data_IF_208761390861
#
_entry.id   IF_208761390861
#
_cell.length_a   1.000
_cell.length_b   1.000
_cell.length_c   1.000
_cell.angle_alpha   90.00
_cell.angle_beta   90.00
_cell.angle_gamma   90.00
#
_symmetry.space_group_name_H-M   'P 1'
#
loop_
_entity.id
_entity.type
_entity.pdbx_description
1 polymer ?
#
# COMPACT_ATOMS: atom_id res chain seq x y z
N UNK A 1 -18.94 2.09 -25.94
CA UNK A 1 -19.62 1.74 -25.00
C UNK A 1 -18.48 1.81 -23.89
N UNK A 2 -19.11 1.37 -22.53
CA UNK A 2 -17.72 1.33 -21.19
C UNK A 2 -17.84 -0.34 -21.38
N UNK A 3 -17.01 -0.69 -21.00
CA UNK A 3 -16.54 -2.13 -20.91
C UNK A 3 -16.14 -2.19 -19.31
N UNK A 4 -15.67 -3.26 -19.13
CA UNK A 4 -15.07 -4.33 -17.61
C UNK A 4 -13.48 -4.56 -18.54
N UNK A 5 -12.81 -4.23 -16.91
CA UNK A 5 -11.26 -4.70 -16.99
C UNK A 5 -10.97 -6.50 -17.19
N UNK A 6 -10.61 -7.19 -18.17
CA UNK A 6 -10.62 -8.78 -17.80
C UNK A 6 -9.38 -8.94 -17.96
N UNK A 7 -8.84 -10.47 -17.41
CA UNK A 7 -7.60 -11.05 -17.14
C UNK A 7 -7.78 -11.69 -18.71
N UNK A 8 -6.59 -12.15 -19.78
CA UNK A 8 -6.16 -12.75 -20.79
C UNK A 8 -4.93 -13.36 -20.66
N UNK A 9 -4.46 -14.46 -20.36
CA UNK A 9 -3.13 -15.30 -20.30
C UNK A 9 -2.00 -14.37 -19.20
N UNK A 10 -3.20 -13.93 -18.41
CA UNK A 10 -2.06 -13.41 -16.91
C UNK A 10 -2.10 -12.35 -17.08
N UNK A 11 -2.28 -10.93 -17.97
CA UNK A 11 -2.14 -10.07 -18.51
C UNK A 11 -3.63 -9.69 -18.24
N UNK A 12 -3.51 -8.03 -17.91
CA UNK A 12 -5.12 -7.29 -18.10
C UNK A 12 -4.96 -6.83 -19.52
N UNK A 13 -6.41 -6.93 -19.76
CA UNK A 13 -6.74 -6.07 -20.87
C UNK A 13 -7.83 -5.03 -20.62
N UNK A 14 -7.40 -4.02 -21.01
CA UNK A 14 -7.94 -2.62 -20.63
C UNK A 14 -8.40 -2.38 -21.63
N UNK A 15 -10.05 -1.68 -21.66
CA UNK A 15 -10.28 -1.55 -23.11
C UNK A 15 -10.28 0.30 -22.53
N UNK A 16 -10.68 1.23 -24.02
CA UNK A 16 -10.62 2.26 -23.74
C UNK A 16 -11.40 2.91 -23.35
N UNK A 17 -12.44 2.40 -22.59
CA UNK A 17 -13.25 3.20 -21.62
C UNK A 17 -13.85 2.16 -20.40
N UNK A 18 -13.07 1.70 -19.46
CA UNK A 18 -13.00 0.85 -18.31
C UNK A 18 -14.30 1.52 -17.33
N UNK A 19 -14.95 0.77 -16.98
CA UNK A 19 -15.79 0.79 -15.98
C UNK A 19 -14.98 0.81 -14.58
N UNK A 20 -14.68 1.67 -13.82
CA UNK A 20 -13.54 1.82 -12.59
C UNK A 20 -14.73 1.69 -11.35
N UNK A 21 -14.92 1.28 -10.27
CA UNK A 21 -15.65 1.03 -9.40
C UNK A 21 -14.90 2.06 -8.46
N UNK A 22 -15.16 3.22 -7.81
CA UNK A 22 -15.13 3.97 -6.55
C UNK A 22 -15.97 3.99 -5.72
N UNK A 23 -14.97 4.15 -4.22
CA UNK A 23 -15.93 4.37 -2.97
C UNK A 23 -15.12 5.96 -2.63
N UNK A 24 -16.13 6.66 -2.23
CA UNK A 24 -16.05 7.93 -2.20
C UNK A 24 -15.23 8.55 -0.76
N UNK A 25 -15.10 7.13 0.24
CA UNK A 25 -14.93 7.75 1.21
C UNK A 25 -15.52 7.87 2.97
N UNK A 26 -14.75 8.09 3.61
CA UNK A 26 -15.50 8.89 4.94
C UNK A 26 -14.85 9.81 5.15
N UNK A 27 -15.01 10.88 6.69
CA UNK A 27 -14.29 11.89 6.32
C UNK A 27 -14.04 12.82 5.52
N UNK A 28 -12.66 12.56 5.20
CA UNK A 28 -12.09 13.88 4.41
C UNK A 28 -12.24 13.47 3.08
N UNK A 29 -12.93 11.55 3.09
CA UNK A 29 -13.12 11.23 1.57
C UNK A 29 -13.49 11.83 0.51
N UNK A 30 -14.72 12.37 0.50
CA UNK A 30 -15.52 13.24 -0.08
C UNK A 30 -14.33 14.41 -0.74
N UNK A 31 -13.97 14.85 0.18
CA UNK A 31 -12.94 16.35 -0.10
C UNK A 31 -11.83 15.92 -1.17
N UNK A 32 -11.04 14.76 -0.98
CA UNK A 32 -9.98 14.25 -1.65
C UNK A 32 -10.30 13.74 -2.98
N UNK A 33 -11.25 12.72 -2.88
CA UNK A 33 -12.09 12.41 -4.08
C UNK A 33 -12.66 13.10 -5.10
N UNK A 34 -13.12 14.03 -4.92
CA UNK A 34 -13.49 15.01 -6.32
C UNK A 34 -12.57 15.98 -6.33
N UNK A 35 -11.36 16.37 -5.61
CA UNK A 35 -10.23 16.67 -6.12
C UNK A 35 -9.17 15.63 -7.19
N UNK A 36 -9.43 14.68 -6.67
CA UNK A 36 -8.38 13.74 -7.38
C UNK A 36 -8.91 13.69 -8.97
N UNK A 37 -10.26 12.89 -8.82
CA UNK A 37 -10.84 13.04 -10.03
C UNK A 37 -10.75 13.97 -11.23
N UNK A 38 -10.46 15.57 -10.82
CA UNK A 38 -10.18 16.37 -11.75
C UNK A 38 -8.83 15.80 -12.08
N UNK A 39 -8.38 15.47 -11.31
CA UNK A 39 -6.36 15.11 -12.02
C UNK A 39 -6.83 13.95 -12.71
N UNK A 40 -7.47 12.77 -12.42
CA UNK A 40 -6.95 11.26 -13.05
C UNK A 40 -7.85 11.87 -14.65
N UNK A 41 -8.98 12.62 -14.58
CA UNK A 41 -9.82 12.81 -15.64
C UNK A 41 -8.46 13.72 -16.87
N UNK A 42 -8.18 14.67 -16.03
CA UNK A 42 -7.45 15.63 -17.10
C UNK A 42 -6.19 15.15 -17.64
N UNK A 43 -5.49 13.70 -16.55
CA UNK A 43 -4.85 13.57 -17.18
C UNK A 43 -4.49 12.27 -18.37
N UNK A 44 -5.88 11.40 -18.30
CA UNK A 44 -6.22 10.22 -19.23
C UNK A 44 -6.05 11.56 -20.82
N UNK A 45 -7.17 12.48 -20.44
CA UNK A 45 -8.07 13.64 -21.66
C UNK A 45 -6.55 14.28 -22.20
N UNK A 46 -5.81 14.91 -21.45
CA UNK A 46 -4.26 15.08 -22.07
C UNK A 46 -3.21 14.31 -22.52
N UNK A 47 -3.16 12.90 -22.10
CA UNK A 47 -2.50 12.38 -22.61
C UNK A 47 -2.89 11.22 -23.92
N UNK A 48 -4.37 11.07 -24.35
CA UNK A 48 -4.78 10.13 -25.25
C UNK A 48 -6.12 11.12 -26.08
N UNK A 49 -6.42 12.35 -25.77
CA UNK A 49 -7.29 13.51 -26.83
C UNK A 49 -8.41 13.00 -27.05
N UNK A 50 -8.94 12.64 -26.01
CA UNK A 50 -10.44 11.50 -25.59
C UNK A 50 -10.69 10.33 -26.41
N UNK A 51 -9.59 9.65 -27.12
CA UNK A 51 -9.39 8.55 -27.52
C UNK A 51 -9.62 7.16 -26.17
N UNK A 52 -9.12 7.84 -24.94
CA UNK A 52 -9.68 6.82 -23.82
C UNK A 52 -10.52 7.70 -22.74
N UNK A 53 -11.53 7.12 -21.89
CA UNK A 53 -12.29 7.84 -20.79
C UNK A 53 -12.63 6.78 -20.16
N UNK A 54 -12.37 7.01 -18.74
CA UNK A 54 -12.63 6.45 -17.36
C UNK A 54 -14.34 6.81 -17.51
N UNK A 55 -14.74 5.39 -16.93
CA UNK A 55 -16.53 5.42 -16.23
C UNK A 55 -16.49 5.56 -14.94
N UNK A 56 -16.80 5.55 -14.04
CA UNK A 56 -16.75 5.82 -13.02
C UNK A 56 -17.96 5.48 -12.29
N UNK A 57 -17.69 4.61 -11.65
CA UNK A 57 -18.99 3.70 -10.48
C UNK A 57 -18.70 3.85 -9.60
N UNK A 58 -19.89 4.91 -8.90
CA UNK A 58 -19.65 4.53 -7.19
C UNK A 58 -20.60 3.15 -6.90
N UNK A 59 -19.80 2.66 -5.94
CA UNK A 59 -20.01 1.85 -4.91
C UNK A 59 -19.78 1.79 -3.42
N UNK A 60 -20.81 2.06 -2.51
CA UNK A 60 -21.06 1.95 -1.14
C UNK A 60 -19.82 1.11 0.06
N UNK A 61 -18.91 1.70 0.82
CA UNK A 61 -18.60 1.19 1.80
C UNK A 61 -18.29 2.19 2.88
N UNK A 62 -18.18 2.40 4.40
CA UNK A 62 -18.00 2.52 5.42
C UNK A 62 -19.22 3.46 5.87
N UNK A 63 -19.03 4.41 6.27
CA UNK A 63 -20.13 5.42 6.94
C UNK A 63 -21.29 5.25 5.94
N UNK A 64 -21.01 6.01 4.53
CA UNK A 64 -21.93 6.13 3.80
C UNK A 64 -22.96 4.73 3.71
N UNK A 65 -21.98 3.33 3.17
CA UNK A 65 -22.75 2.02 3.00
C UNK A 65 -24.09 2.26 4.40
N UNK A 66 -23.16 2.12 5.70
CA UNK A 66 -23.91 1.80 6.98
C UNK A 66 -25.23 2.57 7.25
N UNK A 67 -24.99 4.38 6.28
CA UNK A 67 -26.25 4.99 6.81
C UNK A 67 -27.57 4.17 4.88
N UNK A 68 -26.72 4.07 4.36
CA UNK A 68 -28.06 3.54 3.04
C UNK A 68 -28.32 2.03 3.52
N UNK A 69 -27.80 1.00 3.78
CA UNK A 69 -28.19 -0.40 3.93
C UNK A 69 -28.15 -0.88 4.88
N UNK A 70 -26.94 -0.36 6.57
CA UNK A 70 -27.15 -1.16 7.88
C UNK A 70 -26.42 -1.30 7.35
N UNK A 71 -24.81 -1.91 6.42
CA UNK A 71 -23.90 -2.90 6.26
C UNK A 71 -22.81 -1.96 6.06
N UNK A 72 -21.58 -1.91 6.61
CA UNK A 72 -20.62 -1.00 6.56
C UNK A 72 -19.95 -1.54 5.48
N UNK A 73 -19.68 -2.54 4.85
CA UNK A 73 -19.48 -3.51 3.66
C UNK A 73 -20.10 -4.22 3.05
N UNK A 74 -21.11 -3.97 2.19
CA UNK A 74 -21.66 -4.23 1.46
C UNK A 74 -21.43 -5.34 0.59
N UNK A 75 -21.91 -6.87 0.43
CA UNK A 75 -21.48 -8.07 -0.44
C UNK A 75 -21.26 -7.71 -1.89
N UNK A 76 -22.27 -6.66 -2.36
CA UNK A 76 -22.11 -6.25 -3.82
C UNK A 76 -21.37 -5.27 -4.18
N UNK A 77 -20.70 -4.22 -3.56
CA UNK A 77 -18.92 -3.54 -3.31
C UNK A 77 -18.58 -4.48 -3.05
N UNK A 78 -18.26 -5.81 -3.23
CA UNK A 78 -17.07 -6.68 -2.81
C UNK A 78 -17.07 -7.29 -4.40
N UNK A 79 -18.12 -7.80 -5.09
CA UNK A 79 -18.61 -8.25 -5.78
C UNK A 79 -18.11 -7.17 -7.45
N UNK A 80 -18.97 -6.13 -7.20
CA UNK A 80 -18.49 -5.22 -8.39
C UNK A 80 -16.83 -4.66 -8.08
N UNK A 81 -16.14 -4.69 -7.32
CA UNK A 81 -14.89 -4.13 -7.39
C UNK A 81 -14.27 -5.79 -7.84
N UNK A 82 -14.48 -6.70 -7.71
CA UNK A 82 -13.62 -8.37 -7.82
C UNK A 82 -14.38 -8.08 -9.56
N UNK A 83 -15.36 -8.09 -10.06
CA UNK A 83 -15.77 -8.11 -11.39
C UNK A 83 -15.11 -7.16 -12.42
N UNK A 84 -15.27 -5.84 -11.42
CA UNK A 84 -14.22 -5.36 -12.84
C UNK A 84 -12.77 -5.24 -12.81
N UNK A 85 -12.11 -5.29 -11.71
CA UNK A 85 -10.74 -6.31 -11.47
C UNK A 85 -10.34 -4.87 -10.90
N UNK A 86 -10.10 -3.55 -11.48
CA UNK A 86 -9.84 -2.81 -10.66
C UNK A 86 -10.44 -1.97 -10.07
N UNK A 87 -10.06 -0.98 -9.00
CA UNK A 87 -11.13 -0.14 -8.33
C UNK A 87 -10.22 0.98 -7.14
N UNK A 88 -10.92 1.94 -6.96
CA UNK A 88 -9.77 2.89 -6.15
C UNK A 88 -10.96 3.53 -4.86
N UNK A 89 -10.41 3.80 -3.47
CA UNK A 89 -10.92 4.28 -2.67
C UNK A 89 -10.83 5.61 -1.55
N UNK A 90 -11.28 6.23 -1.17
CA UNK A 90 -10.86 7.01 0.03
C UNK A 90 -10.55 6.25 1.29
N UNK A 91 -10.35 7.24 2.43
CA UNK A 91 -10.29 6.64 3.21
C UNK A 91 -11.40 5.86 4.27
N UNK A 92 -11.40 5.14 5.02
CA UNK A 92 -12.75 3.94 5.66
C UNK A 92 -12.51 4.59 7.26
N UNK A 93 -13.50 4.81 7.84
CA UNK A 93 -13.67 4.48 9.53
C UNK A 93 -14.02 3.25 9.90
N UNK A 94 -12.98 3.19 10.85
CA UNK A 94 -13.37 1.77 11.71
C UNK A 94 -14.22 2.00 13.00
N UNK A 95 -15.17 1.34 12.96
CA UNK A 95 -16.01 1.95 14.06
C UNK A 95 -15.34 1.41 15.25
N UNK A 96 -15.70 2.55 16.33
CA UNK A 96 -14.78 1.92 17.40
C UNK A 96 -15.97 1.40 18.39
N UNK A 97 -15.81 -0.06 18.83
CA UNK A 97 -16.00 -0.92 19.18
C UNK A 97 -17.50 -1.71 18.55
N UNK A 98 -17.77 -3.30 19.58
CA UNK A 98 -18.97 -3.73 18.97
C UNK A 98 -17.87 -4.84 17.90
N UNK A 99 -16.66 -5.53 18.12
CA UNK A 99 -16.21 -6.14 17.59
C UNK A 99 -15.78 -6.30 15.85
N UNK A 100 -16.30 -5.37 15.38
CA UNK A 100 -15.96 -4.97 13.97
C UNK A 100 -14.71 -4.48 14.04
N UNK A 101 -14.18 -5.29 12.86
CA UNK A 101 -12.47 -5.23 12.26
C UNK A 101 -12.70 -4.68 11.52
N UNK A 102 -11.65 -3.88 10.85
CA UNK A 102 -11.23 -2.35 9.72
C UNK A 102 -11.73 -2.77 8.48
N UNK A 103 -12.53 -2.56 8.21
CA UNK A 103 -13.07 -2.66 6.85
C UNK A 103 -11.76 -2.72 5.87
N UNK A 104 -11.50 -1.93 5.91
CA UNK A 104 -10.43 -2.19 4.96
C UNK A 104 -9.02 -3.20 4.76
N UNK A 105 -9.21 -3.82 6.50
CA UNK A 105 -8.77 -5.35 6.56
C UNK A 105 -9.96 -6.22 5.88
N UNK A 106 -11.13 -6.21 5.75
CA UNK A 106 -11.96 -7.41 5.42
C UNK A 106 -11.82 -7.51 3.82
N UNK A 107 -11.69 -6.08 3.38
CA UNK A 107 -11.69 -5.83 1.99
C UNK A 107 -10.50 -6.47 1.14
N UNK A 108 -9.28 -6.35 2.08
CA UNK A 108 -8.08 -7.31 1.86
C UNK A 108 -7.96 -8.65 1.90
N UNK A 109 -9.11 -9.27 2.77
CA UNK A 109 -9.13 -10.47 3.14
C UNK A 109 -10.08 -11.01 1.93
N UNK A 110 -11.05 -10.59 2.01
CA UNK A 110 -12.54 -11.09 0.94
C UNK A 110 -12.13 -10.92 -0.44
N UNK A 111 -11.07 -9.86 -0.79
CA UNK A 111 -11.15 -10.44 -2.18
C UNK A 111 -9.46 -10.52 -2.37
N UNK A 112 -8.95 -11.44 -1.43
CA UNK A 112 -7.51 -11.68 -1.35
C UNK A 112 -6.46 -10.85 -1.97
N UNK A 113 -6.40 -9.55 -1.70
CA UNK A 113 -5.36 -8.83 -1.99
C UNK A 113 -3.85 -8.76 -1.21
N UNK A 114 -2.69 -10.11 -1.67
CA UNK A 114 -1.89 -10.18 -0.65
C UNK A 114 -0.70 -9.34 -0.81
N UNK A 115 -0.88 -8.63 -1.96
CA UNK A 115 0.26 -7.64 -1.88
C UNK A 115 -0.35 -6.11 -1.28
N UNK A 116 0.24 -5.61 -0.20
CA UNK A 116 -0.06 -4.00 -0.54
C UNK A 116 1.05 -3.52 -0.81
N UNK A 117 1.37 -2.67 -1.91
CA UNK A 117 2.22 -1.85 -2.77
C UNK A 117 2.05 -0.40 -2.11
N UNK A 118 3.08 -0.14 -1.70
CA UNK A 118 3.40 1.17 -1.13
C UNK A 118 5.01 2.02 -1.94
N UNK A 119 5.49 2.98 -2.85
CA UNK A 119 5.79 3.04 -3.76
C UNK A 119 6.47 4.60 -2.67
N UNK A 120 7.60 5.08 -2.69
CA UNK A 120 8.03 6.12 -1.15
C UNK A 120 8.92 6.76 -2.17
N UNK A 121 8.76 8.06 -2.77
CA UNK A 121 9.97 8.88 -3.53
C UNK A 121 9.38 10.36 -2.75
N UNK A 122 10.54 11.16 -3.03
CA UNK A 122 10.89 12.50 -2.50
C UNK A 122 10.24 13.55 -4.01
N UNK A 123 9.29 14.25 -3.67
CA UNK A 123 9.02 15.59 -4.40
C UNK A 123 10.07 16.48 -4.32
N UNK A 124 10.89 17.20 -5.13
CA UNK A 124 11.80 18.46 -4.67
C UNK A 124 10.88 19.54 -4.38
N UNK A 125 11.41 19.93 -3.22
CA UNK A 125 11.10 21.12 -2.51
C UNK A 125 9.94 20.86 -1.09
N UNK A 126 9.49 19.74 -1.13
CA UNK A 126 8.49 18.98 0.03
C UNK A 126 9.77 19.21 1.47
N UNK A 127 9.17 19.90 2.12
CA UNK A 127 9.37 19.46 3.62
C UNK A 127 9.91 18.54 4.15
N UNK A 128 10.63 17.83 4.50
CA UNK A 128 11.46 16.91 5.18
C UNK A 128 12.43 16.75 6.15
N UNK A 129 12.39 15.99 7.13
CA UNK A 129 12.81 15.64 8.69
C UNK A 129 14.59 15.29 8.40
N UNK A 130 14.96 14.76 7.38
CA UNK A 130 15.79 14.54 6.80
C UNK A 130 16.57 15.37 6.09
N UNK A 131 18.22 15.17 6.17
CA UNK A 131 18.53 15.75 5.57
C UNK A 131 18.58 15.94 3.84
N UNK A 132 18.92 14.50 3.53
CA UNK A 132 18.62 13.91 1.73
C UNK A 132 17.91 13.34 1.63
N UNK A 133 16.27 13.55 1.77
CA UNK A 133 15.15 13.25 1.23
C UNK A 133 15.55 12.47 -0.28
N UNK A 134 16.01 13.30 -0.97
CA UNK A 134 15.96 12.69 -2.72
C UNK A 134 16.57 11.36 -2.43
N UNK A 135 17.62 10.73 -1.59
CA UNK A 135 18.47 9.19 -1.77
C UNK A 135 16.75 8.15 -1.63
N UNK A 136 15.91 8.79 -1.34
CA UNK A 136 14.79 7.87 -0.97
C UNK A 136 13.78 7.58 -1.95
N UNK A 137 14.24 6.45 -2.51
CA UNK A 137 13.05 5.55 -3.86
C UNK A 137 13.09 4.64 -3.21
N UNK A 138 12.20 4.06 -2.64
CA UNK A 138 11.73 3.07 -2.41
C UNK A 138 10.14 2.42 -2.77
N UNK A 139 10.54 0.91 -2.78
CA UNK A 139 8.81 0.65 -3.03
C UNK A 139 8.52 -0.88 -2.27
N UNK A 140 7.74 -0.55 -1.36
CA UNK A 140 7.17 -1.48 -0.27
C UNK A 140 6.00 -2.48 -0.89
N UNK A 141 6.22 -3.46 -0.83
CA UNK A 141 5.93 -4.82 -0.76
C UNK A 141 5.61 -5.27 0.56
N UNK A 142 4.04 -4.75 1.51
CA UNK A 142 3.62 -5.15 2.38
C UNK A 142 2.52 -6.64 2.13
N UNK A 143 3.06 -8.01 2.96
CA UNK A 143 2.43 -8.48 3.06
C UNK A 143 0.50 -8.32 3.83
N UNK A 144 -0.48 -9.46 3.29
CA UNK A 144 -1.80 -7.96 3.75
C UNK A 144 -2.88 -9.01 3.75
N UNK A 145 -2.17 -9.97 4.24
CA UNK A 145 -3.73 -11.49 4.51
C UNK A 145 -3.27 -11.99 5.91
N UNK A 146 -1.93 -12.07 6.01
CA UNK A 146 -1.60 -12.99 7.19
C UNK A 146 -1.02 -12.01 8.13
N UNK A 147 -0.18 -12.45 9.40
CA UNK A 147 0.51 -11.83 10.39
C UNK A 147 -0.49 -11.71 11.33
N UNK A 148 -0.28 -10.69 12.18
CA UNK A 148 -1.23 -10.35 13.47
C UNK A 148 -2.66 -9.40 13.04
N UNK A 149 -2.34 -9.03 11.97
CA UNK A 149 -3.72 -8.68 10.95
C UNK A 149 -4.79 -9.43 10.57
N UNK A 150 -4.53 -10.78 10.76
CA UNK A 150 -5.77 -12.32 10.62
C UNK A 150 -6.16 -11.97 11.94
N UNK A 151 -6.28 -11.27 12.86
CA UNK A 151 -6.81 -10.92 14.10
C UNK A 151 -7.55 -12.28 14.51
N UNK A 152 -6.45 -13.24 14.70
CA UNK A 152 -6.71 -14.42 15.68
C UNK A 152 -6.18 -14.28 17.10
N UNK A 153 -7.16 -13.23 18.19
CA UNK A 153 -6.60 -13.09 19.54
C UNK A 153 -8.10 -13.05 20.32
N UNK A 154 -7.57 -13.51 21.87
CA UNK A 154 -8.40 -13.31 22.71
C UNK A 154 -8.82 -12.99 23.55
N UNK A 155 -9.19 -12.16 24.42
CA UNK A 155 -9.27 -10.90 25.49
C UNK A 155 -9.18 -11.69 26.86
N UNK A 156 -8.28 -11.40 27.99
CA UNK A 156 -8.47 -11.75 29.16
C UNK A 156 -9.73 -11.76 29.73
N UNK A 157 -9.75 -13.10 30.48
CA UNK A 157 -11.37 -12.91 31.01
C UNK A 157 -12.41 -13.89 30.09
N UNK A 158 -12.38 -13.78 29.25
CA UNK A 158 -13.57 -14.54 28.52
C UNK A 158 -13.21 -15.75 28.43
N UNK A 159 -13.65 -17.01 28.08
CA UNK A 159 -14.18 -18.28 28.29
C UNK A 159 -13.18 -18.99 27.35
N UNK A 160 -12.79 -18.14 25.60
CA UNK A 160 -12.87 -18.52 25.10
C UNK A 160 -10.51 -18.26 25.07
N UNK A 161 -9.89 -17.50 26.42
CA UNK A 161 -8.87 -17.29 26.24
C UNK A 161 -8.71 -18.17 27.06
N UNK A 162 -9.11 -18.87 28.09
CA UNK A 162 -9.36 -19.84 29.80
C UNK A 162 -9.15 -21.21 28.97
N UNK A 163 -9.54 -21.37 27.62
CA UNK A 163 -9.46 -22.62 26.70
C UNK A 163 -8.00 -22.65 25.69
N UNK A 164 -7.62 -21.53 25.44
CA UNK A 164 -6.22 -21.13 24.62
C UNK A 164 -5.21 -21.14 25.87
N UNK A 165 -5.13 -21.01 26.64
CA UNK A 165 -4.17 -20.83 28.12
C UNK A 165 -3.94 -22.14 28.24
N UNK A 166 -5.26 -22.84 28.41
CA UNK A 166 -5.20 -24.24 29.28
C UNK A 166 -4.34 -25.20 28.11
N UNK A 167 -4.39 -24.99 26.57
CA UNK A 167 -3.72 -25.59 25.53
C UNK A 167 -2.43 -25.58 25.78
N UNK A 168 -2.30 -24.29 25.49
CA UNK A 168 -0.99 -23.76 25.67
C UNK A 168 0.42 -24.12 26.87
N UNK A 169 -0.38 -23.92 28.42
CA UNK A 169 0.04 -24.48 29.21
C UNK A 169 0.48 -26.10 29.64
N UNK A 170 -1.21 -26.80 29.42
CA UNK A 170 -0.91 -28.02 29.35
C UNK A 170 -0.70 -29.13 28.09
N UNK A 171 -1.28 -28.77 27.49
CA UNK A 171 -0.71 -29.78 26.32
C UNK A 171 0.87 -29.25 25.54
N UNK A 172 0.89 -28.16 24.99
CA UNK A 172 1.90 -27.62 24.68
C UNK A 172 2.83 -27.66 25.57
N UNK A 173 2.96 -27.56 27.29
CA UNK A 173 4.11 -27.08 28.38
C UNK A 173 4.93 -26.05 28.23
N UNK A 174 4.11 -24.91 27.50
CA UNK A 174 4.50 -23.85 27.37
C UNK A 174 4.08 -23.05 29.01
N UNK A 175 5.81 -22.24 29.24
CA UNK A 175 5.86 -21.90 30.51
C UNK A 175 6.45 -20.34 30.66
N UNK A 176 6.21 -19.94 29.34
CA UNK A 176 7.22 -18.59 29.02
C UNK A 176 5.74 -17.20 29.22
N UNK A 177 4.02 -17.57 29.49
CA UNK A 177 3.26 -16.49 29.84
C UNK A 177 3.45 -16.51 31.20
N UNK A 178 4.22 -15.19 31.74
CA UNK A 178 4.54 -14.35 32.81
C UNK A 178 3.40 -14.15 33.52
N UNK A 179 2.40 -13.87 33.53
CA UNK A 179 1.28 -13.26 34.25
C UNK A 179 -0.07 -13.95 33.46
N UNK A 180 -0.53 -15.31 33.42
CA UNK A 180 -1.69 -16.46 32.59
C UNK A 180 -2.53 -15.87 33.35
N UNK A 181 -2.86 -15.57 34.58
CA UNK A 181 -3.82 -14.95 34.87
C UNK A 181 -4.78 -14.02 34.31
N UNK A 182 -4.17 -12.74 33.75
CA UNK A 182 -4.28 -11.99 33.36
C UNK A 182 -3.98 -11.56 31.75
N UNK A 183 -3.19 -12.47 31.56
CA UNK A 183 -2.89 -12.87 29.53
C UNK A 183 -4.19 -12.58 28.90
N UNK A 184 -4.16 -11.43 27.75
CA UNK A 184 -4.56 -11.88 26.95
C UNK A 184 -3.97 -12.42 25.55
N UNK A 185 -4.37 -13.60 24.41
CA UNK A 185 -3.57 -14.37 23.70
C UNK A 185 -3.64 -13.93 22.12
N UNK A 186 -2.84 -13.64 21.48
CA UNK A 186 -2.86 -13.28 20.00
C UNK A 186 -1.99 -14.57 19.48
N UNK A 187 -2.25 -14.74 18.13
CA UNK A 187 -1.44 -15.80 17.23
C UNK A 187 -1.06 -14.64 16.02
N UNK A 188 -0.09 -15.06 15.55
CA UNK A 188 1.00 -14.54 14.60
C UNK A 188 1.02 -15.58 13.52
N UNK A 189 0.39 -16.11 12.07
CA UNK A 189 0.40 -16.92 11.19
C UNK A 189 1.21 -16.52 10.39
N UNK A 190 2.17 -16.92 9.58
CA UNK A 190 3.16 -17.28 8.34
C UNK A 190 3.11 -18.30 7.77
N UNK A 191 3.01 -17.95 6.43
CA UNK A 191 2.48 -19.36 5.91
C UNK A 191 4.19 -19.37 4.68
N UNK A 192 4.58 -20.60 4.25
CA UNK A 192 5.37 -20.74 3.32
C UNK A 192 4.80 -19.69 1.82
N UNK A 193 3.03 -20.01 1.31
CA UNK A 193 2.37 -19.73 0.47
C UNK A 193 2.25 -18.35 0.63
N UNK A 194 2.03 -17.61 1.78
CA UNK A 194 1.96 -16.21 1.46
C UNK A 194 3.45 -15.51 1.53
N UNK A 195 4.15 -16.03 1.95
CA UNK A 195 5.63 -15.75 1.66
C UNK A 195 6.16 -15.52 0.35
N UNK A 196 6.30 -16.84 -0.23
CA UNK A 196 6.25 -16.84 -2.07
C UNK A 196 5.73 -16.14 -2.86
N UNK A 197 4.29 -15.84 -2.39
CA UNK A 197 3.58 -14.83 -3.39
C UNK A 197 3.94 -13.75 -3.42
N UNK A 198 4.20 -12.98 -2.26
CA UNK A 198 4.49 -11.95 -1.89
C UNK A 198 5.97 -11.34 -2.49
N UNK A 199 7.16 -12.19 -2.07
CA UNK A 199 8.53 -12.08 -2.40
C UNK A 199 8.32 -12.31 -3.96
N UNK A 200 7.71 -13.10 -4.72
CA UNK A 200 7.63 -12.97 -6.06
C UNK A 200 6.83 -12.04 -6.53
N UNK A 201 5.83 -11.50 -5.89
CA UNK A 201 5.95 -9.97 -6.84
C UNK A 201 6.51 -8.63 -6.55
N UNK A 202 7.80 -8.72 -5.44
CA UNK A 202 8.68 -7.78 -5.54
C UNK A 202 9.35 -8.36 -6.02
N UNK A 203 10.46 -9.76 -6.78
CA UNK A 203 11.10 -9.83 -7.80
C UNK A 203 10.73 -9.79 -8.82
N UNK A 204 9.20 -9.86 -9.25
CA UNK A 204 8.83 -9.34 -10.70
C UNK A 204 8.82 -8.04 -10.81
N UNK A 205 8.44 -7.37 -10.16
CA UNK A 205 8.35 -5.94 -9.78
C UNK A 205 10.24 -5.36 -10.02
N UNK A 206 10.61 -5.40 -9.48
CA UNK A 206 12.12 -5.47 -9.77
C UNK A 206 12.60 -5.58 -10.95
N UNK A 207 12.39 -6.70 -11.34
CA UNK A 207 12.72 -6.99 -13.15
C UNK A 207 11.84 -6.06 -13.98
N UNK A 208 10.79 -5.92 -13.68
CA UNK A 208 9.82 -5.16 -14.39
C UNK A 208 10.31 -3.69 -14.75
N UNK A 209 10.91 -3.05 -13.34
CA UNK A 209 11.32 -1.73 -13.17
C UNK A 209 12.48 -1.83 -12.89
N UNK A 210 13.28 -2.87 -13.84
CA UNK A 210 14.34 -2.48 -13.61
C UNK A 210 15.59 -2.08 -12.13
N UNK A 211 14.58 -2.63 -10.89
CA UNK A 211 15.31 -1.94 -9.76
C UNK A 211 16.28 -2.81 -9.41
N UNK A 212 17.64 -2.23 -8.58
CA UNK A 212 18.69 -2.99 -8.04
C UNK A 212 18.33 -3.70 -6.99
N UNK A 213 17.69 -3.81 -6.29
CA UNK A 213 17.86 -5.19 -5.01
C UNK A 213 16.44 -5.15 -4.13
N UNK A 214 16.18 -6.69 -3.97
CA UNK A 214 14.83 -6.66 -2.75
C UNK A 214 15.68 -7.10 -1.92
N UNK A 215 14.86 -6.21 -0.42
CA UNK A 215 15.51 -6.50 0.69
C UNK A 215 14.31 -7.19 2.09
N UNK A 216 14.31 -7.99 2.31
CA UNK A 216 13.84 -9.04 2.90
C UNK A 216 14.02 -8.09 4.54
N UNK A 217 12.74 -7.31 5.06
CA UNK A 217 12.55 -6.78 6.13
C UNK A 217 11.66 -7.70 7.24
N UNK A 218 12.89 -8.29 8.19
CA UNK A 218 12.26 -8.93 8.91
C UNK A 218 12.83 -9.11 10.39
N UNK A 219 12.48 -9.71 11.73
CA UNK A 219 12.36 -9.77 12.90
C UNK A 219 13.02 -11.44 13.42
N UNK A 220 13.69 -12.30 12.34
CA UNK A 220 13.65 -13.43 12.60
C UNK A 220 15.03 -13.59 13.38
N UNK A 221 15.60 -12.63 14.40
CA UNK A 221 16.41 -12.93 14.91
C UNK A 221 15.68 -13.18 16.15
N UNK A 222 14.10 -13.10 16.30
CA UNK A 222 13.28 -13.10 17.91
C UNK A 222 12.42 -14.32 17.37
N UNK A 223 11.73 -13.92 15.99
CA UNK A 223 10.85 -14.68 16.14
C UNK A 223 11.56 -15.43 14.51
N UNK A 224 11.38 -16.65 14.92
CA UNK A 224 12.82 -17.60 14.14
C UNK A 224 11.88 -18.15 13.00
N UNK A 225 10.19 -18.87 13.79
CA UNK A 225 9.95 -19.52 12.82
C UNK A 225 9.07 -18.94 11.74
N UNK A 226 8.29 -18.02 12.45
CA UNK A 226 7.68 -16.90 11.66
C UNK A 226 8.02 -15.89 10.44
N UNK A 227 8.90 -14.65 11.23
CA UNK A 227 9.90 -13.96 10.68
C UNK A 227 11.07 -14.62 10.08
N UNK A 228 11.91 -15.18 10.76
CA UNK A 228 13.14 -16.18 10.05
C UNK A 228 12.58 -17.02 9.14
N UNK A 229 11.61 -17.95 9.13
CA UNK A 229 10.82 -18.26 7.71
C UNK A 229 10.69 -17.74 6.75
N UNK A 230 10.04 -16.70 6.70
CA UNK A 230 9.70 -15.89 6.18
C UNK A 230 11.23 -15.04 5.89
N UNK A 231 12.15 -15.15 5.56
CA UNK A 231 13.61 -14.54 5.08
C UNK A 231 14.05 -15.83 4.34
N UNK A 232 14.03 -16.85 4.95
CA UNK A 232 14.79 -18.46 4.50
C UNK A 232 13.40 -18.69 3.65
N UNK A 233 12.36 -18.80 3.29
CA UNK A 233 11.25 -18.83 2.14
C UNK A 233 12.04 -18.14 1.26
N UNK A 234 11.97 -16.63 1.11
CA UNK A 234 12.42 -15.51 0.35
C UNK A 234 13.76 -15.95 -0.47
N UNK A 235 14.56 -16.16 0.63
CA UNK A 235 15.98 -16.69 -0.24
C UNK A 235 15.84 -18.15 -1.03
N UNK A 236 15.36 -19.06 -0.33
CA UNK A 236 14.91 -20.56 -1.32
C UNK A 236 13.92 -20.09 -2.77
N UNK A 237 13.42 -19.34 -2.74
CA UNK A 237 12.29 -18.20 -3.79
C UNK A 237 13.02 -18.29 -4.62
N UNK A 238 13.69 -17.39 -4.73
CA UNK A 238 14.97 -16.38 -5.50
C UNK A 238 15.70 -17.11 -5.97
N UNK A 239 16.37 -18.62 -5.34
CA UNK A 239 17.26 -19.11 -5.53
C UNK A 239 16.91 -20.23 -7.01
N UNK A 240 15.59 -20.39 -6.77
CA UNK A 240 14.45 -21.57 -7.18
C UNK A 240 13.93 -21.18 -8.66
N UNK A 241 13.27 -20.00 -7.95
CA UNK A 241 12.72 -20.33 -9.76
C UNK A 241 13.14 -18.50 -10.66
N UNK A 242 14.60 -17.81 -9.90
CA UNK A 242 14.77 -16.86 -10.25
C UNK A 242 16.68 -17.25 -10.80
N UNK A 243 16.59 -18.73 -10.84
CA UNK A 243 18.32 -18.46 -10.74
C UNK A 243 19.36 -17.84 -9.88
N UNK A 244 18.81 -17.55 -8.29
CA UNK A 244 19.96 -16.52 -8.11
C UNK A 244 21.21 -17.70 -7.19
N UNK A 245 22.55 -17.35 -7.03
CA UNK A 245 23.67 -17.72 -7.04
C UNK A 245 23.68 -16.71 -5.47
N UNK A 246 24.21 -17.48 -4.50
CA UNK A 246 25.20 -17.14 -3.15
C UNK A 246 26.30 -16.27 -3.60
N UNK A 247 26.05 -14.59 -2.56
CA UNK A 247 27.34 -13.72 -3.22
C UNK A 247 27.90 -14.21 -1.86
N UNK A 248 29.06 -14.73 -1.92
CA UNK A 248 30.27 -14.97 -1.11
C UNK A 248 30.05 -16.70 -0.60
N UNK A 249 29.37 -16.46 0.93
CA UNK A 249 28.61 -17.69 1.74
C UNK A 249 27.43 -17.66 1.77
N UNK A 250 26.52 -16.54 1.08
CA UNK A 250 25.61 -16.43 1.87
C UNK A 250 25.00 -15.44 2.78
N UNK A 251 23.76 -15.30 3.00
CA UNK A 251 22.71 -15.84 3.02
C UNK A 251 21.96 -15.09 1.47
N UNK A 252 22.86 -13.95 0.98
CA UNK A 252 22.64 -12.67 0.40
C UNK A 252 22.74 -13.30 -0.70
N UNK A 253 21.98 -13.74 -1.85
CA UNK A 253 22.42 -13.90 -3.54
C UNK A 253 21.95 -12.78 -4.36
N UNK A 254 21.73 -13.06 -5.72
CA UNK A 254 21.63 -12.08 -6.74
C UNK A 254 21.86 -12.88 -8.16
N UNK A 255 20.69 -12.00 -8.83
CA UNK A 255 20.80 -12.66 -10.18
C UNK A 255 20.95 -11.79 -11.25
N UNK A 256 20.47 -11.92 -12.33
CA UNK A 256 20.54 -11.37 -13.48
C UNK A 256 19.29 -10.57 -13.90
N UNK A 257 19.02 -9.48 -14.32
CA UNK A 257 17.55 -8.97 -14.68
C UNK A 257 17.32 -9.75 -16.44
N UNK A 258 16.82 -11.00 -16.48
CA UNK A 258 16.15 -10.92 -18.04
C UNK A 258 16.15 -10.23 -19.00
N UNK A 259 15.51 -9.19 -18.72
CA UNK A 259 15.24 -8.11 -19.53
C UNK A 259 16.34 -6.90 -20.05
N UNK A 260 17.30 -6.31 -18.88
CA UNK A 260 18.43 -5.50 -19.18
C UNK A 260 19.40 -5.88 -19.19
N UNK A 261 19.91 -7.16 -18.46
CA UNK A 261 21.30 -8.09 -17.64
C UNK A 261 21.74 -7.39 -16.45
N UNK A 262 21.38 -5.91 -16.07
CA UNK A 262 21.63 -5.49 -14.81
C UNK A 262 21.55 -6.62 -13.67
N UNK A 263 22.67 -6.76 -12.44
CA UNK A 263 22.22 -7.29 -11.62
C UNK A 263 21.33 -6.99 -10.62
N UNK A 264 20.33 -7.72 -10.03
CA UNK A 264 19.31 -7.95 -8.86
C UNK A 264 20.21 -8.06 -7.91
N UNK A 265 20.22 -7.82 -6.65
CA UNK A 265 20.44 -8.67 -5.51
C UNK A 265 19.29 -8.42 -4.43
N UNK A 266 19.48 -9.83 -3.48
CA UNK A 266 18.15 -10.02 -2.97
C UNK A 266 19.02 -9.84 -1.64
N UNK A 267 18.48 -9.13 -0.40
CA UNK A 267 19.30 -8.78 1.08
C UNK A 267 18.48 -8.85 1.64
N UNK A 268 18.95 -9.28 2.99
CA UNK A 268 18.31 -9.34 4.01
C UNK A 268 18.42 -8.06 5.11
N UNK A 269 16.93 -7.63 5.92
CA UNK A 269 17.64 -5.94 7.36
C UNK A 269 16.65 -6.94 8.20
N UNK A 270 17.21 -6.75 9.18
CA UNK A 270 16.55 -6.81 10.47
C UNK A 270 15.84 -5.60 10.88
N UNK A 271 14.40 -5.60 11.26
CA UNK A 271 13.23 -4.49 10.88
C UNK A 271 13.82 -3.20 11.62
N UNK A 272 14.40 -3.74 13.01
CA UNK A 272 14.85 -2.09 13.59
C UNK A 272 15.85 -1.62 13.05
N UNK A 273 17.26 -2.55 12.76
CA UNK A 273 18.02 -1.71 11.68
C UNK A 273 17.61 -1.50 10.63
N UNK A 274 16.53 -1.67 9.82
CA UNK A 274 16.00 -0.94 8.61
C UNK A 274 15.28 0.83 8.87
N UNK A 275 14.88 0.42 9.98
CA UNK A 275 14.01 1.56 10.41
C UNK A 275 15.34 2.57 10.56
N UNK A 276 16.40 2.68 11.25
CA UNK A 276 17.54 3.21 11.77
C UNK A 276 18.31 3.76 10.30
N UNK A 277 18.22 2.53 9.38
CA UNK A 277 19.24 2.60 8.05
C UNK A 277 18.37 3.58 7.00
N UNK A 278 16.91 3.23 7.02
CA UNK A 278 16.31 4.29 5.89
C UNK A 278 16.72 5.85 6.54
N UNK A 279 17.06 6.48 7.67
CA UNK A 279 17.61 7.98 7.91
C UNK A 279 19.15 7.74 7.72
N UNK A 280 19.85 7.07 7.17
CA UNK A 280 20.93 7.20 7.89
C UNK A 280 21.92 7.13 6.16
N UNK A 281 21.42 5.47 5.77
CA UNK A 281 22.10 5.24 4.61
C UNK A 281 20.46 4.68 3.27
N UNK A 282 19.69 5.50 2.66
CA UNK A 282 18.67 5.24 2.38
C UNK A 282 18.57 4.76 0.79
N UNK A 283 19.91 5.49 0.09
CA UNK A 283 19.96 5.03 -1.41
C UNK A 283 20.93 3.29 -1.07
N UNK A 284 20.88 2.64 -0.19
CA UNK A 284 21.23 1.46 -0.11
C UNK A 284 20.02 0.40 -0.39
N UNK A 285 19.09 0.99 -0.11
CA UNK A 285 17.54 0.08 -0.09
C UNK A 285 16.69 0.62 -1.85
N UNK A 286 15.82 -0.37 -2.08
CA UNK A 286 15.10 -0.53 -3.55
C UNK A 286 13.95 -0.91 -3.52
N UNK A 287 13.49 -2.14 -3.39
CA UNK A 287 12.29 -2.68 -3.36
C UNK A 287 12.40 -3.39 -1.81
N UNK A 288 11.29 -3.45 -1.39
CA UNK A 288 11.66 -3.62 0.17
C UNK A 288 10.32 -4.95 0.16
N UNK A 289 10.47 -6.25 0.88
CA UNK A 289 8.98 -7.35 0.93
C UNK A 289 9.45 -7.28 2.57
N UNK A 290 8.45 -7.81 2.95
CA UNK A 290 8.52 -7.58 4.48
C UNK A 290 6.54 -8.19 5.42
N UNK A 291 6.59 -8.80 6.15
CA UNK A 291 5.09 -8.96 6.88
C UNK A 291 4.88 -7.87 7.06
N UNK A 292 3.33 -8.41 7.60
CA UNK A 292 2.33 -7.11 7.02
C UNK A 292 2.81 -6.19 8.68
N UNK A 293 2.69 -6.36 9.50
CA UNK A 293 2.53 -5.61 10.94
C UNK A 293 4.40 -4.72 10.65
N UNK A 294 5.29 -5.61 10.35
CA UNK A 294 6.39 -4.43 9.86
C UNK A 294 6.42 -3.37 8.98
N UNK A 295 5.30 -3.66 7.65
CA UNK A 295 5.12 -3.40 6.38
C UNK A 295 4.42 -2.27 7.06
N UNK A 296 3.77 -2.14 7.60
CA UNK A 296 2.85 -0.73 8.03
C UNK A 296 3.09 0.00 8.67
N UNK A 297 4.45 -0.76 9.75
CA UNK A 297 5.30 0.63 10.16
C UNK A 297 6.19 1.23 9.33
N UNK A 298 6.80 0.27 8.76
CA UNK A 298 8.03 0.74 7.47
C UNK A 298 7.45 1.75 7.20
N UNK A 299 6.50 1.80 6.47
CA UNK A 299 5.70 2.41 5.21
C UNK A 299 5.11 3.86 5.70
N UNK A 300 5.00 4.16 6.60
CA UNK A 300 4.70 5.24 7.40
C UNK A 300 5.96 5.72 8.06
N UNK A 301 6.77 5.38 8.40
CA UNK A 301 8.14 6.17 9.01
C UNK A 301 9.15 6.29 7.14
N UNK A 302 8.76 5.59 6.15
CA UNK A 302 9.36 5.86 4.99
C UNK A 302 8.69 7.15 4.62
N UNK A 303 7.29 7.28 4.38
CA UNK A 303 6.36 8.63 4.26
C UNK A 303 6.96 9.95 4.70
N UNK A 304 7.20 9.43 5.97
CA UNK A 304 7.78 10.77 6.93
C UNK A 304 8.89 11.21 6.67
N UNK A 305 9.94 10.77 5.84
CA UNK A 305 11.09 11.02 5.57
C UNK A 305 11.35 11.43 4.28
N UNK A 306 9.90 11.76 3.42
CA UNK A 306 9.66 12.30 2.12
C UNK A 306 8.46 13.42 2.26
N UNK A 307 8.08 13.95 3.38
CA UNK A 307 7.46 14.56 3.60
C UNK A 307 5.44 14.25 4.20
N UNK A 308 5.06 13.19 4.68
CA UNK A 308 4.57 12.47 5.12
C UNK A 308 3.76 11.73 4.36
N UNK A 309 2.31 11.16 5.42
CA UNK A 309 1.53 10.13 4.50
C UNK A 309 0.61 11.04 3.51
N UNK A 310 0.45 12.62 3.13
CA UNK A 310 -0.33 13.15 2.56
C UNK A 310 -0.03 13.07 1.15
N UNK A 311 0.88 12.93 0.97
CA UNK A 311 1.72 12.43 -0.40
C UNK A 311 1.99 11.03 -0.44
N UNK A 312 1.65 9.62 0.24
CA UNK A 312 2.00 8.52 0.31
C UNK A 312 0.77 8.01 -0.59
N UNK A 313 0.69 7.19 -1.70
CA UNK A 313 -0.19 6.58 -2.16
C UNK A 313 -0.01 5.11 -1.60
N UNK A 314 -1.27 4.47 -2.00
CA UNK A 314 -1.17 2.77 -1.87
C UNK A 314 -2.06 1.89 -2.48
N UNK A 315 -1.77 0.71 -2.83
CA UNK A 315 -2.65 -0.35 -3.76
C UNK A 315 -2.65 -1.68 -2.76
N UNK A 316 -3.82 -2.26 -3.18
CA UNK A 316 -3.60 -3.68 -2.44
C UNK A 316 -4.47 -4.54 -3.78
N UNK A 317 -3.52 -5.83 -3.78
CA UNK A 317 -3.40 -6.68 -5.13
C UNK A 317 -3.46 -7.74 -4.84
N UNK A 318 -3.99 -8.47 -6.15
CA UNK A 318 -3.61 -9.62 -6.09
C UNK A 318 -3.34 -9.95 -7.91
N UNK A 319 -2.24 -10.30 -7.74
CA UNK A 319 -1.55 -10.74 -9.36
C UNK A 319 -1.78 -11.53 -9.89
N UNK A 320 -2.28 -12.52 -9.51
CA UNK A 320 -2.67 -13.85 -10.11
C UNK A 320 -4.17 -13.60 -10.64
N UNK A 321 -5.30 -13.44 -10.01
CA UNK A 321 -6.77 -12.61 -10.45
C UNK A 321 -6.80 -11.54 -10.85
N UNK A 322 -5.61 -10.10 -10.52
CA UNK A 322 -5.83 -9.11 -11.52
C UNK A 322 -6.67 -8.34 -10.66
N UNK A 323 -7.19 -8.81 -10.09
CA UNK A 323 -7.92 -7.31 -8.65
C UNK A 323 -7.15 -6.63 -7.66
N UNK A 324 -7.00 -5.24 -8.01
CA UNK A 324 -6.30 -4.41 -7.65
C UNK A 324 -7.57 -2.84 -6.91
N UNK A 325 -7.26 -2.43 -5.50
CA UNK A 325 -7.73 -1.46 -4.85
C UNK A 325 -6.94 -0.95 -4.74
N UNK A 326 -6.69 0.57 -5.14
CA UNK A 326 -5.99 1.64 -4.73
C UNK A 326 -6.39 2.48 -3.77
N UNK A 327 -5.76 3.17 -3.26
CA UNK A 327 -6.21 3.97 -1.94
C UNK A 327 -5.19 5.10 -1.09
N UNK A 328 -5.76 5.55 -0.89
CA UNK A 328 -5.31 6.55 0.09
C UNK A 328 -4.68 5.68 1.25
N UNK A 329 -3.64 6.38 2.28
CA UNK A 329 -3.09 5.72 2.95
C UNK A 329 -2.75 6.14 4.12
N UNK A 330 -3.63 7.61 4.50
CA UNK A 330 -4.08 7.97 6.02
C UNK A 330 -5.44 8.25 6.33
N UNK A 331 -5.89 7.92 7.47
CA UNK A 331 -6.94 8.10 7.79
C UNK A 331 -8.24 8.75 7.44
N UNK A 332 -9.23 8.75 8.05
CA UNK A 332 -10.53 9.76 7.55
C UNK A 332 -10.53 10.91 8.07
N UNK A 333 -9.59 11.17 8.98
CA UNK A 333 -9.62 12.81 9.94
C UNK A 333 -10.62 13.11 10.04
N UNK A 334 -11.40 13.21 10.96
CA UNK A 334 -13.38 13.46 10.65
C UNK A 334 -13.00 15.08 10.92
N UNK A 335 -12.21 15.44 11.71
CA UNK A 335 -12.33 17.04 12.38
C UNK A 335 -11.84 17.83 11.31
N UNK A 336 -11.76 17.44 9.63
CA UNK A 336 -11.47 18.26 8.78
C UNK A 336 -12.17 17.93 7.67
N UNK A 337 -13.33 17.06 7.76
CA UNK A 337 -14.49 16.50 7.05
C UNK A 337 -15.22 18.16 6.35
N UNK A 338 -15.03 18.17 4.63
CA UNK A 338 -15.85 19.43 4.30
C UNK A 338 -15.30 20.41 4.25
N UNK A 339 -14.62 20.40 4.76
CA UNK A 339 -13.73 21.91 5.35
C UNK A 339 -12.81 22.16 3.71
N UNK A 340 -11.89 21.14 2.61
CA UNK A 340 -11.38 21.76 1.55
C UNK A 340 -10.33 22.15 1.88
N UNK A 341 -9.40 21.47 2.58
CA UNK A 341 -8.48 22.16 3.41
C UNK A 341 -6.91 20.63 3.38
N UNK A 342 -7.41 20.11 3.16
CA UNK A 342 -6.53 18.47 3.38
C UNK A 342 -6.00 18.11 1.95
N UNK A 343 -4.72 17.68 2.11
CA UNK A 343 -3.97 17.41 0.61
C UNK A 343 -4.38 16.22 0.57
N UNK A 344 -4.96 16.24 -1.09
CA UNK A 344 -5.37 15.25 -1.66
C UNK A 344 -4.19 14.25 -2.30
N UNK A 345 -2.94 14.62 -2.43
CA UNK A 345 -2.08 13.44 -3.31
C UNK A 345 -1.62 12.22 -3.03
N UNK A 346 -1.92 12.05 -1.89
CA UNK A 346 -1.88 10.17 -1.45
C UNK A 346 -2.98 9.65 -2.03
N UNK A 347 -4.26 10.13 -2.55
CA UNK A 347 -4.75 9.85 -3.31
C UNK A 347 -5.00 9.76 -4.49
N UNK A 348 -4.63 10.81 -5.14
CA UNK A 348 -4.52 11.66 -6.35
C UNK A 348 -3.02 10.85 -7.11
N UNK A 349 -1.82 10.18 -6.02
CA UNK A 349 -0.61 9.32 -6.49
C UNK A 349 -1.16 7.78 -6.54
N UNK A 350 -2.09 7.32 -5.77
CA UNK A 350 -2.45 5.84 -5.97
C UNK A 350 -3.44 5.86 -7.23
N UNK A 351 -4.14 6.76 -7.83
CA UNK A 351 -4.92 7.03 -9.12
C UNK A 351 -3.69 6.69 -10.04
N UNK A 352 -2.64 7.74 -9.82
CA UNK A 352 -1.07 7.32 -10.72
C UNK A 352 -1.02 6.26 -10.80
N UNK A 353 -0.64 5.48 -9.88
CA UNK A 353 -0.76 3.88 -9.83
C UNK A 353 -1.79 3.44 -10.47
N UNK A 354 -2.80 3.38 -10.20
CA UNK A 354 -4.10 2.82 -11.16
C UNK A 354 -4.03 2.95 -12.79
N UNK A 355 -3.47 3.82 -12.96
CA UNK A 355 -3.53 4.18 -14.07
C UNK A 355 -2.23 3.08 -14.82
N UNK A 356 -1.27 3.24 -14.15
CA UNK A 356 0.41 2.74 -14.46
C UNK A 356 0.09 1.19 -14.36
N UNK A 357 -0.68 0.55 -13.43
CA UNK A 357 -1.41 -0.50 -13.64
C UNK A 357 -2.05 -1.24 -14.65
N UNK A 358 -2.98 0.04 -15.02
CA UNK A 358 -4.27 -0.67 -16.35
C UNK A 358 -2.84 -0.15 -17.56
N UNK A 359 -1.76 -0.11 -17.73
CA UNK A 359 -1.44 0.11 -18.80
C UNK A 359 -0.95 1.64 -19.60
N UNK A 360 -1.89 2.27 -18.76
CA UNK A 360 -1.61 4.08 -19.40
C UNK A 360 -0.69 4.87 -18.52
N UNK A 361 0.71 4.63 -19.12
CA UNK A 361 2.09 5.00 -18.23
C UNK A 361 1.69 6.76 -18.82
N UNK A 362 1.77 6.90 -19.93
CA UNK A 362 1.43 8.27 -20.65
C UNK A 362 0.99 9.87 -19.43
N UNK A 363 -0.69 8.52 -19.22
CA UNK A 363 -1.43 9.81 -18.09
C UNK A 363 -0.73 9.70 -16.96
N UNK A 364 -0.35 8.29 -15.93
CA UNK A 364 0.49 8.67 -15.21
C UNK A 364 1.54 9.25 -15.29
N UNK A 365 2.30 9.45 -15.88
CA UNK A 365 3.49 10.34 -16.45
C UNK A 365 3.30 11.94 -16.26
N UNK A 366 1.89 11.94 -16.74
CA UNK A 366 2.08 13.58 -16.55
C UNK A 366 1.15 14.47 -15.09
N UNK A 367 0.69 12.97 -14.13
CA UNK A 367 0.38 13.53 -12.97
C UNK A 367 1.54 13.83 -12.09
N UNK A 368 2.48 12.87 -12.18
CA UNK A 368 3.66 13.03 -11.72
C UNK A 368 4.46 14.08 -11.73
N UNK A 369 4.57 14.96 -13.45
CA UNK A 369 5.35 15.99 -13.63
C UNK A 369 4.22 17.05 -13.28
N UNK A 370 2.92 16.83 -13.29
CA UNK A 370 2.48 18.14 -12.02
C UNK A 370 2.56 18.06 -10.99
N UNK A 371 2.93 17.17 -10.19
CA UNK A 371 3.51 17.13 -8.66
C UNK A 371 4.30 17.99 -9.04
N UNK A 372 5.57 17.96 -9.55
CA UNK A 372 6.84 18.03 -9.44
C UNK A 372 6.66 19.66 -10.08
N UNK A 373 6.05 20.16 -11.02
CA UNK A 373 5.97 21.96 -11.14
C UNK A 373 4.71 22.36 -9.86
N UNK A 374 3.71 21.65 -9.52
CA UNK A 374 3.07 22.54 -8.59
C UNK A 374 3.41 22.81 -7.07
N UNK A 375 4.45 22.15 -6.61
CA UNK A 375 5.57 21.71 -5.55
C UNK A 375 6.48 22.68 -5.95
N UNK A 376 6.82 22.14 -6.87
CA UNK A 376 8.50 23.22 -7.14
C UNK A 376 7.66 25.14 -6.94
N UNK A 377 6.47 25.22 -7.50
CA UNK A 377 6.36 26.49 -7.65
C UNK A 377 5.48 27.26 -6.46
N UNK A 378 5.69 26.28 -5.41
CA UNK A 378 5.42 26.53 -3.48
C UNK A 378 3.60 26.88 -4.14
N UNK A 379 2.89 26.48 -4.40
CA UNK A 379 1.30 26.41 -4.63
C UNK A 379 1.10 24.81 -4.13
N UNK A 380 0.64 25.14 -2.49
CA UNK A 380 0.28 23.86 -2.17
C UNK A 380 -0.93 24.06 -0.92
N UNK A 381 -1.15 22.64 -0.07
CA UNK A 381 -2.12 22.24 0.78
C UNK A 381 -1.48 22.89 2.28
N UNK A 382 -1.90 22.85 3.32
CA UNK A 382 -1.47 24.01 4.60
C UNK A 382 -0.99 22.65 5.12
N UNK A 383 -0.60 21.56 5.04
CA UNK A 383 0.32 20.53 5.64
C UNK A 383 1.67 21.07 5.12
N UNK A 384 1.91 21.53 3.67
CA UNK A 384 3.08 22.00 3.51
C UNK A 384 3.27 23.53 3.58
N UNK A 385 2.50 24.35 3.21
CA UNK A 385 2.70 25.85 3.25
C UNK A 385 2.96 25.97 4.83
N UNK A 386 3.12 25.11 6.43
CA UNK A 386 3.00 25.75 7.15
C UNK A 386 4.21 25.26 7.94
N UNK A 387 5.27 24.53 6.56
CA UNK A 387 6.49 24.12 6.73
C UNK A 387 7.43 24.88 5.50
N UNK A 388 7.00 25.90 4.75
CA UNK A 388 7.28 25.90 3.43
C UNK A 388 7.93 27.50 3.40
N UNK A 389 8.66 28.28 3.68
CA UNK A 389 8.71 29.33 3.71
C UNK A 389 8.83 30.15 2.37
N UNK A 390 7.75 31.13 2.14
CA UNK A 390 6.70 31.83 1.02
C UNK A 390 6.38 31.05 -0.12
N UNK A 391 5.87 29.94 0.82
CA UNK A 391 4.44 29.06 -0.31
C UNK A 391 2.88 29.94 -0.32
N UNK A 392 2.09 29.54 -1.06
CA UNK A 392 0.86 29.94 -1.27
C UNK A 392 0.03 28.34 -0.91
N UNK A 393 -0.99 28.85 0.23
CA UNK A 393 -1.51 28.00 0.36
C UNK A 393 -2.70 28.06 0.09
N UNK A 394 -3.30 26.99 -0.54
CA UNK A 394 -4.20 26.48 -1.33
C UNK A 394 -5.06 25.68 -0.95
N UNK A 395 -6.72 25.25 -0.97
CA UNK A 395 -7.14 24.34 -0.56
C UNK A 395 -7.18 22.75 -1.71
N UNK A 396 -7.68 22.26 -1.29
CA UNK A 396 -8.27 20.93 -1.66
C UNK A 396 -8.44 20.65 -3.37
N UNK A 397 -9.90 21.47 -3.14
CA UNK A 397 -9.83 21.38 -4.26
C UNK A 397 -8.70 22.12 -5.73
N UNK A 398 -8.56 23.34 -4.87
CA UNK A 398 -7.44 24.20 -5.81
C UNK A 398 -6.43 23.49 -6.15
N UNK A 399 -5.65 22.68 -5.45
CA UNK A 399 -4.47 21.96 -5.21
C UNK A 399 -4.94 20.71 -6.74
N UNK A 400 -6.02 20.05 -6.25
CA UNK A 400 -6.22 19.28 -7.60
C UNK A 400 -6.32 20.22 -9.10
N UNK A 401 -7.11 21.05 -8.91
CA UNK A 401 -7.47 21.99 -10.20
C UNK A 401 -5.88 22.89 -10.42
N UNK A 402 -4.83 23.09 -9.47
CA UNK A 402 -3.36 23.58 -9.85
C UNK A 402 -3.12 22.20 -10.86
N UNK A 403 -3.00 20.85 -10.42
CA UNK A 403 -2.07 20.05 -10.41
C UNK A 403 -2.48 19.83 -12.40
N UNK A 404 -4.18 19.72 -12.57
CA UNK A 404 -4.75 19.14 -13.99
C UNK A 404 -4.76 20.77 -14.83
N UNK A 405 -4.26 21.81 -14.47
CA UNK A 405 -3.65 23.11 -15.50
C UNK A 405 -1.77 22.70 -15.38
N UNK A 406 -1.73 22.15 -14.58
CA UNK A 406 -0.55 22.09 -15.16
C UNK A 406 0.46 21.04 -15.79
N UNK A 407 -0.34 20.12 -16.06
CA UNK A 407 -0.56 18.80 -17.35
C UNK A 407 -0.21 19.55 -18.56
#
# INVERSE_FOLDING_TARGET
MSEKISMQGGKLCVPENPIIPFIEGDGTGPDITRAAMVVWNAAVEKAYGGARKIEWKEVLAGEKAFKATGEWLPRETLDVCRDCLVSIKGPLTTPVGGGIRSINVAMRQELDLYVCLRPVRYFKGVPSPVKRPELTDMVIFRENTEDIYAGIEWMNGTPEVEKVKAFLLGEMGVKKIRFPKTASIGIKPVSLEGTERLVRAALDYAIANDRKSVTLVHKGNIQKFTEGAFRDWGYRLAQREYGATLIDKGPWCEFKNPKTGRTIVVKDCICDAFLQQILTRPAEYDVIATLNLNGDYVSDALAATVGGIGIAPGANINYQTGVAVFEATHGTAPKYAGLDKVNPGSLILSGEMMLRYMGWTEAADRIIAAMDKVIAAKTVTYDFARQMEGATEISCSAFGAALAAAM
#
